data_IF_998381520447
#
_entry.id   IF_998381520447
#
_cell.length_a   1.000
_cell.length_b   1.000
_cell.length_c   1.000
_cell.angle_alpha   90.00
_cell.angle_beta   90.00
_cell.angle_gamma   90.00
#
_symmetry.space_group_name_H-M   'P 1'
#
loop_
_entity.id
_entity.type
_entity.pdbx_description
1 polymer ?
#
# COMPACT_ATOMS: atom_id res chain seq x y z
N UNK A 1 8.16 25.53 -56.22
CA UNK A 1 7.20 25.33 -55.05
C UNK A 1 7.42 23.86 -54.08
N UNK A 2 7.61 24.23 -53.16
CA UNK A 2 8.01 23.33 -52.25
C UNK A 2 7.29 23.16 -51.17
N UNK A 3 5.93 22.36 -51.35
CA UNK A 3 5.17 22.36 -50.42
C UNK A 3 5.73 21.72 -49.17
N UNK A 4 5.75 22.56 -47.82
CA UNK A 4 6.25 21.88 -46.56
C UNK A 4 4.68 21.88 -45.63
N UNK A 5 4.67 20.42 -45.87
CA UNK A 5 3.04 19.99 -44.90
C UNK A 5 3.72 19.57 -43.73
N UNK A 6 3.04 20.30 -42.63
CA UNK A 6 3.75 20.10 -40.97
C UNK A 6 3.26 18.68 -41.05
N UNK A 7 4.44 18.20 -39.82
CA UNK A 7 4.49 17.05 -38.99
C UNK A 7 3.98 17.44 -38.12
N UNK A 8 2.43 17.60 -37.89
CA UNK A 8 1.61 17.16 -36.22
C UNK A 8 2.70 16.22 -35.52
N UNK A 9 3.01 16.96 -34.65
CA UNK A 9 4.02 16.17 -33.48
C UNK A 9 2.84 15.32 -32.78
N UNK A 10 2.77 13.56 -32.65
CA UNK A 10 1.78 12.87 -31.77
C UNK A 10 2.18 13.34 -30.55
N UNK A 11 1.76 14.43 -29.74
CA UNK A 11 2.62 14.37 -28.58
C UNK A 11 1.70 13.49 -27.83
N UNK A 12 1.51 12.16 -27.51
CA UNK A 12 1.42 11.02 -26.83
C UNK A 12 2.01 11.71 -25.23
N UNK A 13 0.97 12.73 -24.58
CA UNK A 13 1.05 12.68 -23.41
C UNK A 13 0.96 11.24 -23.00
N UNK A 14 1.86 10.75 -22.11
CA UNK A 14 1.36 9.27 -21.43
C UNK A 14 0.41 9.61 -20.24
N UNK A 15 -0.98 9.03 -20.73
CA UNK A 15 -2.25 9.27 -19.59
C UNK A 15 -1.44 8.37 -18.60
N UNK A 16 -1.06 8.87 -17.01
CA UNK A 16 -0.98 7.89 -16.06
C UNK A 16 -1.97 7.46 -15.72
N UNK A 17 -2.37 6.11 -16.25
CA UNK A 17 -3.31 5.21 -15.76
C UNK A 17 -3.51 5.81 -14.04
N UNK A 18 -4.58 5.75 -13.73
CA UNK A 18 -4.66 6.12 -12.09
C UNK A 18 -5.07 4.86 -11.23
N UNK A 19 -4.71 3.55 -12.23
CA UNK A 19 -5.44 2.38 -11.56
C UNK A 19 -4.25 1.43 -10.63
N UNK A 20 -4.32 1.70 -9.51
CA UNK A 20 -3.40 0.95 -8.73
C UNK A 20 -3.19 -0.61 -9.08
N UNK A 21 -2.03 -1.59 -9.70
CA UNK A 21 -1.40 -2.46 -9.94
C UNK A 21 -0.52 -3.09 -8.94
N UNK A 22 -0.50 -4.74 -10.09
CA UNK A 22 0.46 -5.53 -8.83
C UNK A 22 2.14 -5.08 -9.13
N UNK A 23 1.90 -4.15 -9.89
CA UNK A 23 3.51 -3.38 -9.87
C UNK A 23 3.97 -2.13 -9.38
N UNK A 24 2.52 -1.76 -9.06
CA UNK A 24 2.74 -0.61 -7.63
C UNK A 24 3.51 -1.40 -6.50
N UNK A 25 2.53 -2.88 -6.36
CA UNK A 25 2.65 -3.74 -5.00
C UNK A 25 4.16 -3.54 -5.32
N UNK A 26 4.58 -4.49 -6.05
CA UNK A 26 6.72 -4.49 -5.99
C UNK A 26 6.98 -3.63 -6.06
N UNK A 27 6.70 -2.29 -6.46
CA UNK A 27 7.55 -1.02 -6.40
C UNK A 27 7.42 -0.86 -4.78
N UNK A 28 6.23 -1.02 -3.98
CA UNK A 28 6.29 -0.70 -2.85
C UNK A 28 7.20 -1.63 -2.05
N UNK A 29 7.15 -2.43 -2.13
CA UNK A 29 8.06 -3.69 -1.70
C UNK A 29 9.16 -3.47 -1.66
N UNK A 30 9.69 -3.10 -3.07
CA UNK A 30 11.27 -2.73 -3.18
C UNK A 30 11.38 -1.56 -2.45
N UNK A 31 10.61 -0.79 -2.00
CA UNK A 31 11.11 0.64 -1.47
C UNK A 31 11.07 0.38 0.24
N UNK A 32 10.49 -0.38 0.60
CA UNK A 32 9.99 -0.24 2.41
C UNK A 32 11.72 -1.94 2.45
N UNK A 33 11.47 -2.43 1.74
CA UNK A 33 12.94 -3.50 1.91
C UNK A 33 14.09 -2.71 1.31
N UNK A 34 14.37 -1.45 0.78
CA UNK A 34 15.07 -0.68 0.83
C UNK A 34 15.91 0.29 1.81
N UNK A 35 14.65 0.40 2.44
CA UNK A 35 14.63 1.43 3.95
C UNK A 35 14.75 0.33 5.00
N UNK A 36 14.31 -0.51 4.87
CA UNK A 36 14.45 -1.39 6.63
C UNK A 36 15.79 -2.56 6.47
N UNK A 37 15.88 -2.79 5.37
CA UNK A 37 17.20 -4.05 5.00
C UNK A 37 18.35 -3.61 6.05
N UNK A 38 18.98 -2.22 5.91
CA UNK A 38 19.85 -1.89 6.55
C UNK A 38 20.17 -2.18 8.44
N UNK A 39 18.94 -1.56 8.54
CA UNK A 39 18.41 -2.08 10.17
C UNK A 39 17.52 -3.02 10.49
N UNK A 40 18.32 -4.19 9.84
CA UNK A 40 17.72 -5.43 10.59
C UNK A 40 18.58 -5.74 11.34
N UNK A 41 19.71 -5.28 11.71
CA UNK A 41 20.54 -5.85 13.08
C UNK A 41 20.60 -4.99 14.27
N UNK A 42 19.25 -3.90 14.12
CA UNK A 42 18.78 -3.28 15.29
C UNK A 42 18.13 -4.39 16.27
N UNK A 43 17.81 -3.80 17.13
CA UNK A 43 16.35 -3.98 17.85
C UNK A 43 15.35 -4.02 17.79
N UNK A 44 14.26 -4.36 17.46
CA UNK A 44 13.09 -4.19 16.36
C UNK A 44 12.01 -4.79 17.72
N UNK A 45 12.43 -5.01 19.28
CA UNK A 45 11.76 -5.09 19.95
C UNK A 45 10.98 -3.49 20.62
N UNK A 46 11.49 -2.27 20.14
CA UNK A 46 11.27 -1.45 20.13
C UNK A 46 10.00 -0.87 19.53
N UNK A 47 9.61 -0.22 19.98
CA UNK A 47 7.91 0.73 19.35
C UNK A 47 8.11 1.13 18.20
N UNK A 48 7.33 1.01 17.41
CA UNK A 48 7.24 1.47 15.76
C UNK A 48 6.26 2.94 15.68
N UNK A 49 6.98 3.65 15.73
CA UNK A 49 6.34 5.06 15.68
C UNK A 49 5.68 5.41 16.68
N UNK A 50 4.37 5.52 16.48
CA UNK A 50 3.27 6.11 17.17
C UNK A 50 2.32 4.78 17.42
N UNK A 51 2.63 3.17 16.92
CA UNK A 51 2.03 2.11 17.38
C UNK A 51 2.20 2.06 18.87
N UNK A 52 1.28 0.85 19.35
CA UNK A 52 1.27 0.37 20.28
C UNK A 52 2.66 -1.26 20.22
N UNK A 53 2.23 -1.74 19.01
CA UNK A 53 3.33 -2.67 18.61
C UNK A 53 4.65 -2.46 18.43
N UNK A 54 5.61 -3.33 18.69
CA UNK A 54 7.40 -3.22 18.41
C UNK A 54 6.90 -3.25 16.57
N UNK A 55 8.06 -3.27 16.28
CA UNK A 55 8.87 -2.94 15.26
C UNK A 55 8.78 -4.57 13.98
N UNK A 56 9.07 -5.36 14.91
CA UNK A 56 8.86 -7.13 14.58
C UNK A 56 7.50 -7.39 14.53
N UNK A 57 7.03 -7.12 15.54
CA UNK A 57 5.17 -7.32 15.60
C UNK A 57 4.34 -6.81 14.04
N UNK A 58 5.11 -5.42 14.04
CA UNK A 58 4.44 -4.34 12.71
C UNK A 58 5.22 -4.89 11.49
N UNK A 59 6.15 -5.47 11.59
CA UNK A 59 6.86 -6.39 10.24
C UNK A 59 5.39 -7.63 9.92
N UNK A 60 5.60 -8.27 10.86
CA UNK A 60 4.64 -9.70 10.82
C UNK A 60 2.95 -9.39 10.43
N UNK A 61 2.60 -7.85 11.08
CA UNK A 61 1.34 -7.66 10.83
C UNK A 61 1.35 -8.01 9.31
N UNK A 62 2.07 -6.65 8.64
CA UNK A 62 2.25 -6.60 7.31
C UNK A 62 2.16 -7.68 6.51
N UNK A 63 2.86 -9.05 7.18
CA UNK A 63 2.69 -10.26 6.03
C UNK A 63 1.35 -10.69 6.20
N UNK A 64 0.83 -10.47 7.75
CA UNK A 64 -0.76 -11.35 7.93
C UNK A 64 -1.89 -10.95 6.59
N UNK A 65 -1.39 -9.43 6.65
CA UNK A 65 -2.90 -8.43 6.26
C UNK A 65 -2.15 -9.05 4.45
N UNK A 66 -1.07 -8.63 4.32
CA UNK A 66 -1.04 -9.07 2.87
C UNK A 66 -1.32 -10.42 2.50
N UNK A 67 -1.41 -11.88 2.83
CA UNK A 67 -1.49 -13.08 2.84
C UNK A 67 -3.06 -12.88 3.26
N UNK A 68 -3.64 -12.71 4.19
CA UNK A 68 -5.09 -12.43 4.38
C UNK A 68 -5.95 -11.60 2.76
N UNK A 69 -5.34 -10.60 2.67
CA UNK A 69 -6.20 -10.26 1.13
C UNK A 69 -5.65 -10.92 -0.15
N UNK A 70 -4.60 -11.96 -0.22
CA UNK A 70 -4.26 -12.79 -0.96
C UNK A 70 -5.42 -13.82 -1.17
N UNK A 71 -5.55 -14.07 0.28
CA UNK A 71 -7.28 -15.69 0.42
C UNK A 71 -8.25 -14.38 -0.25
N UNK A 72 -8.52 -13.68 0.17
CA UNK A 72 -9.51 -13.08 -0.23
C UNK A 72 -9.80 -13.25 -1.46
N UNK A 73 -8.87 -12.55 -2.55
CA UNK A 73 -8.65 -12.78 -4.04
C UNK A 73 -9.21 -14.23 -4.62
N UNK A 74 -8.20 -15.68 -4.11
CA UNK A 74 -8.26 -16.68 -4.01
C UNK A 74 -9.60 -17.33 -3.94
N UNK A 75 -10.42 -17.12 -2.64
CA UNK A 75 -11.16 -17.65 -2.07
C UNK A 75 -13.00 -17.32 -2.02
N UNK A 76 -12.85 -15.76 -2.89
CA UNK A 76 -13.72 -14.54 -3.09
C UNK A 76 -14.76 -15.12 -1.98
N UNK A 77 -14.53 -15.30 -0.87
CA UNK A 77 -15.95 -14.99 0.17
C UNK A 77 -16.32 -13.59 0.02
N UNK A 78 -17.92 -13.97 0.26
CA UNK A 78 -18.93 -12.35 -0.01
C UNK A 78 -19.55 -12.25 1.63
N UNK A 79 -19.01 -12.65 2.79
CA UNK A 79 -19.49 -11.97 3.60
C UNK A 79 -19.00 -12.30 5.42
N UNK A 80 -17.06 -12.71 4.93
CA UNK A 80 -16.11 -12.98 6.07
C UNK A 80 -14.81 -12.71 5.11
N UNK A 81 -13.76 -12.64 6.17
CA UNK A 81 -11.94 -12.99 5.72
C UNK A 81 -12.12 -14.44 5.93
N UNK A 82 -11.83 -15.15 5.19
CA UNK A 82 -11.18 -16.48 5.27
C UNK A 82 -10.26 -16.60 6.96
N UNK A 83 -10.67 -17.79 7.37
CA UNK A 83 -10.84 -17.97 8.82
C UNK A 83 -9.26 -18.84 9.03
N UNK A 84 -8.31 -17.74 8.64
CA UNK A 84 -6.67 -17.78 8.85
C UNK A 84 -5.31 -17.20 9.44
N UNK A 85 -4.88 -17.08 9.89
CA UNK A 85 -4.07 -16.63 10.21
C UNK A 85 -2.27 -16.49 9.31
N UNK A 86 -1.53 -16.04 9.37
CA UNK A 86 -0.29 -16.11 8.67
C UNK A 86 0.54 -15.36 9.80
N UNK A 87 1.59 -15.73 10.38
CA UNK A 87 2.38 -15.56 11.44
C UNK A 87 3.61 -16.06 10.80
N UNK A 88 4.36 -15.19 11.02
CA UNK A 88 6.52 -15.73 11.02
C UNK A 88 6.49 -17.00 12.32
N UNK A 89 7.56 -17.70 12.02
CA UNK A 89 7.72 -18.33 12.91
C UNK A 89 8.19 -17.36 14.67
N UNK A 90 8.21 -18.25 15.70
CA UNK A 90 8.53 -17.81 17.01
C UNK A 90 10.44 -17.47 16.77
N UNK A 91 10.33 -16.72 17.06
CA UNK A 91 12.46 -16.07 16.96
C UNK A 91 12.65 -16.34 15.85
N UNK A 92 12.11 -15.76 14.69
CA UNK A 92 12.73 -15.38 13.74
C UNK A 92 13.56 -13.93 13.48
N UNK A 93 14.23 -14.03 12.88
CA UNK A 93 15.44 -12.31 13.33
C UNK A 93 14.52 -10.99 12.34
N UNK A 94 14.80 -9.92 12.68
CA UNK A 94 14.44 -8.75 11.87
C UNK A 94 14.60 -9.27 10.48
N UNK A 95 15.52 -9.44 9.61
CA UNK A 95 15.46 -9.84 8.16
C UNK A 95 14.58 -10.35 8.38
N UNK A 96 14.44 -11.88 8.42
CA UNK A 96 13.20 -13.04 8.49
C UNK A 96 11.91 -12.96 8.68
N UNK A 97 11.16 -11.96 9.68
CA UNK A 97 10.01 -11.37 9.34
C UNK A 97 9.90 -10.59 9.10
N UNK A 98 11.00 -9.95 8.16
CA UNK A 98 10.89 -8.41 6.94
C UNK A 98 10.72 -9.41 5.30
N UNK A 99 11.55 -10.62 5.20
CA UNK A 99 11.00 -11.52 4.31
C UNK A 99 10.04 -12.32 4.51
N UNK A 100 9.16 -12.37 5.35
CA UNK A 100 7.43 -12.56 5.60
C UNK A 100 6.51 -11.85 5.25
N UNK A 101 6.80 -10.86 5.31
CA UNK A 101 6.14 -9.77 5.02
C UNK A 101 6.12 -9.09 3.36
N UNK A 102 7.55 -9.51 2.42
CA UNK A 102 7.70 -9.70 1.41
C UNK A 102 6.86 -10.59 0.64
N UNK A 103 7.35 -11.76 1.28
CA UNK A 103 6.53 -13.31 0.71
C UNK A 103 4.78 -12.98 0.81
N UNK A 104 4.23 -12.16 1.91
CA UNK A 104 3.02 -11.93 1.86
C UNK A 104 3.02 -11.03 0.54
N UNK A 105 3.60 -9.98 0.59
CA UNK A 105 3.33 -9.11 -0.68
C UNK A 105 3.45 -9.11 -2.21
N UNK A 106 4.33 -10.21 -2.29
CA UNK A 106 4.16 -10.87 -3.53
C UNK A 106 3.32 -12.04 -3.52
N UNK A 107 2.87 -12.87 -2.85
CA UNK A 107 1.78 -13.19 -3.12
C UNK A 107 0.27 -13.06 -3.48
N UNK A 108 0.23 -11.81 -2.68
CA UNK A 108 -0.45 -10.51 -3.28
C UNK A 108 -0.48 -9.74 -4.72
N UNK A 109 0.72 -10.00 -4.87
CA UNK A 109 1.24 -8.96 -6.25
C UNK A 109 0.77 -9.87 -7.37
N UNK A 110 1.24 -11.60 -7.00
CA UNK A 110 0.44 -12.48 -7.95
C UNK A 110 -1.28 -12.60 -8.10
N UNK A 111 -1.80 -12.97 -7.05
CA UNK A 111 -3.46 -13.14 -7.04
C UNK A 111 -3.81 -11.79 -8.02
N UNK A 112 -3.56 -10.40 -7.42
CA UNK A 112 -3.40 -8.95 -8.38
C UNK A 112 -3.98 -9.44 -9.74
N UNK A 113 -2.23 -10.01 -10.52
CA UNK A 113 -2.33 -10.06 -11.67
C UNK A 113 -3.13 -11.09 -12.79
N UNK A 114 -3.50 -12.40 -11.56
CA UNK A 114 -3.98 -13.25 -12.26
C UNK A 114 -5.57 -13.06 -12.10
N UNK A 115 -6.38 -12.20 -11.27
CA UNK A 115 -7.55 -12.05 -10.93
C UNK A 115 -8.35 -11.59 -12.06
N UNK A 116 -9.21 -11.44 -12.37
CA UNK A 116 -10.05 -10.80 -13.10
C UNK A 116 -10.75 -9.72 -12.69
N UNK A 117 -10.81 -8.88 -13.46
CA UNK A 117 -10.93 -7.41 -12.75
C UNK A 117 -12.62 -7.71 -12.60
N UNK A 118 -13.80 -8.32 -12.79
CA UNK A 118 -15.20 -8.22 -11.67
C UNK A 118 -15.22 -9.41 -10.64
N UNK A 119 -14.18 -9.85 -10.32
CA UNK A 119 -14.00 -10.34 -8.74
C UNK A 119 -14.13 -9.31 -8.00
N UNK A 120 -14.77 -10.10 -6.83
CA UNK A 120 -15.09 -9.25 -5.60
C UNK A 120 -15.22 -10.69 -4.57
N UNK A 121 -14.61 -9.48 -3.40
CA UNK A 121 -14.01 -10.43 -1.96
C UNK A 121 -14.89 -9.75 -0.99
N UNK A 122 -15.02 -10.01 0.28
CA UNK A 122 -15.38 -9.48 1.45
C UNK A 122 -13.92 -8.64 1.96
N UNK A 123 -14.43 -7.33 2.52
CA UNK A 123 -13.59 -6.55 3.45
C UNK A 123 -14.38 -5.80 4.18
N UNK A 124 -14.35 -5.83 5.39
CA UNK A 124 -14.84 -5.19 6.50
C UNK A 124 -16.14 -3.43 5.81
N UNK A 125 -14.88 -2.90 4.64
CA UNK A 125 -15.33 -1.72 4.50
C UNK A 125 -15.80 -1.78 2.91
N UNK A 126 -16.15 -2.92 2.62
CA UNK A 126 -16.79 -3.16 1.37
C UNK A 126 -16.64 -3.94 0.30
N UNK A 127 -16.75 -4.29 -0.68
CA UNK A 127 -16.62 -5.52 -1.36
C UNK A 127 -15.68 -4.86 -2.30
N UNK A 128 -14.09 -5.52 -1.91
CA UNK A 128 -13.25 -4.97 -2.93
C UNK A 128 -12.82 -5.52 -3.76
N UNK A 129 -12.11 -5.63 -5.09
CA UNK A 129 -11.92 -5.75 -5.99
C UNK A 129 -10.31 -5.64 -5.83
N UNK A 130 -9.55 -6.63 -7.13
CA UNK A 130 -8.18 -6.57 -7.08
C UNK A 130 -7.39 -5.52 -7.36
N UNK A 131 -8.20 -4.06 -7.65
CA UNK A 131 -7.30 -3.00 -7.52
C UNK A 131 -7.07 -2.42 -6.18
N UNK A 132 -8.51 -2.53 -5.29
CA UNK A 132 -8.89 -2.39 -3.87
C UNK A 132 -7.64 -2.96 -3.00
N UNK A 133 -7.95 -4.46 -3.02
CA UNK A 133 -7.10 -5.18 -2.56
C UNK A 133 -5.08 -4.85 -2.67
N UNK A 134 -5.18 -4.45 -3.75
CA UNK A 134 -3.66 -3.99 -4.45
C UNK A 134 -3.67 -2.71 -3.58
N UNK A 135 -4.32 -1.79 -3.79
CA UNK A 135 -4.64 -0.37 -3.17
C UNK A 135 -4.25 -0.82 -1.33
N UNK A 136 -4.76 -0.85 -1.02
CA UNK A 136 -4.92 -1.15 0.33
C UNK A 136 -3.82 -2.09 1.20
N UNK A 137 -3.14 -3.24 0.27
CA UNK A 137 -1.75 -3.88 0.55
C UNK A 137 -0.80 -2.75 0.13
N UNK A 138 -0.62 -1.64 -0.80
CA UNK A 138 0.39 -0.77 -0.69
C UNK A 138 0.49 0.17 0.52
N UNK A 139 -0.75 0.68 0.81
CA UNK A 139 -1.27 1.61 2.09
C UNK A 139 -0.74 0.83 3.35
N UNK A 140 -1.23 -0.70 3.47
CA UNK A 140 -0.68 -1.02 5.03
C UNK A 140 1.09 -1.35 4.68
N UNK A 141 1.73 -1.57 3.55
CA UNK A 141 3.13 -2.05 3.39
C UNK A 141 3.89 -0.66 3.63
N UNK A 142 3.19 0.39 2.53
CA UNK A 142 4.32 1.86 3.17
C UNK A 142 4.20 2.31 4.57
N UNK A 143 2.66 2.75 5.03
CA UNK A 143 2.59 3.06 6.17
C UNK A 143 3.04 2.46 7.55
N UNK A 144 2.96 1.02 7.65
CA UNK A 144 3.63 0.62 8.62
C UNK A 144 5.59 0.33 8.42
N UNK A 145 5.33 0.14 7.07
CA UNK A 145 7.23 0.21 7.04
C UNK A 145 7.79 1.38 7.30
N UNK A 146 6.43 2.81 7.15
CA UNK A 146 7.56 4.13 7.40
C UNK A 146 7.74 4.11 8.99
N UNK A 147 6.16 3.53 10.31
CA UNK A 147 6.11 3.33 11.52
C UNK A 147 7.73 2.78 11.84
N UNK A 148 7.63 1.29 10.90
CA UNK A 148 9.23 0.74 11.72
C UNK A 148 10.58 1.73 10.80
N UNK A 149 10.43 2.28 10.29
CA UNK A 149 11.77 2.83 9.91
C UNK A 149 11.64 4.52 10.80
N UNK A 150 10.77 5.15 11.20
CA UNK A 150 10.85 6.37 12.04
C UNK A 150 11.34 5.29 13.61
N UNK A 151 11.16 4.42 14.53
CA UNK A 151 11.57 4.11 15.35
C UNK A 151 13.34 3.97 15.04
N UNK A 152 13.68 4.34 14.02
CA UNK A 152 15.10 4.62 14.23
C UNK A 152 15.62 5.72 13.45
N UNK A 153 14.62 6.79 13.03
CA UNK A 153 14.86 7.81 13.15
C UNK A 153 15.22 8.39 11.62
N UNK A 154 14.70 6.99 10.63
CA UNK A 154 14.73 7.41 9.57
C UNK A 154 12.97 7.14 8.71
N UNK A 155 13.12 7.18 7.65
CA UNK A 155 11.39 7.70 6.56
C UNK A 155 11.82 7.10 5.31
N UNK A 156 11.07 6.87 4.74
CA UNK A 156 10.76 5.84 3.52
C UNK A 156 10.72 7.25 2.59
N UNK A 157 10.85 7.16 1.28
CA UNK A 157 10.42 7.99 0.20
C UNK A 157 10.05 7.17 -0.79
N UNK A 158 8.40 6.87 -1.00
CA UNK A 158 8.01 6.05 -2.19
C UNK A 158 7.89 6.33 -3.43
N UNK A 159 8.14 6.01 -4.55
CA UNK A 159 7.23 6.43 -5.30
C UNK A 159 6.52 7.93 -5.75
N UNK A 160 6.32 8.58 -5.96
CA UNK A 160 5.36 9.84 -5.71
C UNK A 160 4.26 9.27 -6.53
N UNK A 161 4.18 8.94 -7.65
CA UNK A 161 3.15 8.54 -8.45
C UNK A 161 1.91 7.37 -8.07
N UNK A 162 3.00 6.40 -7.40
CA UNK A 162 2.27 5.05 -6.82
C UNK A 162 1.52 5.71 -5.49
N UNK A 163 1.79 6.81 -4.37
CA UNK A 163 1.37 6.94 -3.41
C UNK A 163 0.42 7.82 -3.67
N UNK A 164 0.04 8.51 -5.42
CA UNK A 164 -1.07 9.45 -6.26
C UNK A 164 -2.41 8.16 -6.16
N UNK A 165 -1.71 7.68 -6.75
CA UNK A 165 -3.00 6.13 -7.88
C UNK A 165 -3.78 5.54 -6.51
N UNK A 166 -2.57 5.40 -5.38
CA UNK A 166 -3.22 4.66 -4.28
C UNK A 166 -4.49 5.75 -3.11
N UNK A 167 -3.62 6.71 -3.35
CA UNK A 167 -4.59 8.02 -2.69
C UNK A 167 -6.06 8.17 -2.99
N UNK A 168 -5.88 8.29 -4.23
CA UNK A 168 -6.70 8.70 -5.60
C UNK A 168 -8.46 7.05 -5.33
N UNK A 169 -7.51 5.80 -5.39
CA UNK A 169 -8.06 4.55 -5.36
C UNK A 169 -8.76 4.22 -3.73
N UNK A 170 -7.79 4.81 -2.98
CA UNK A 170 -8.55 3.39 -1.31
C UNK A 170 -9.43 5.11 -1.03
N UNK A 171 -8.69 6.44 -0.91
CA UNK A 171 -8.75 7.60 -0.34
C UNK A 171 -9.56 8.73 -1.55
N UNK A 172 -10.50 8.58 -1.51
CA UNK A 172 -11.31 9.39 -2.80
C UNK A 172 -11.60 10.62 -2.20
N UNK A 173 -12.36 10.29 -0.81
CA UNK A 173 -12.72 11.93 -0.60
C UNK A 173 -10.62 12.82 0.31
N UNK A 174 -10.03 12.64 -0.07
CA UNK A 174 -9.14 13.08 0.54
C UNK A 174 -8.26 14.54 -0.56
N UNK A 175 -8.17 15.41 0.18
CA UNK A 175 -8.23 17.16 -0.31
C UNK A 175 -7.85 16.83 -1.44
N UNK A 176 -8.08 17.03 -2.87
CA UNK A 176 -6.91 17.29 -4.08
C UNK A 176 -5.92 18.02 -4.16
N UNK A 177 -5.64 19.12 -3.34
CA UNK A 177 -4.59 20.45 -3.39
C UNK A 177 -3.54 19.21 -2.22
N UNK A 178 -3.88 18.26 -1.56
CA UNK A 178 -2.78 17.90 -1.07
C UNK A 178 -2.61 16.47 -1.77
N UNK A 179 -3.32 15.67 -1.99
CA UNK A 179 -3.05 14.67 -3.29
C UNK A 179 -2.20 14.79 -4.60
N UNK A 180 -2.42 16.36 -4.54
CA UNK A 180 -1.27 17.05 -6.10
C UNK A 180 0.07 17.11 -5.46
N UNK A 181 -0.16 17.89 -4.85
CA UNK A 181 1.30 18.77 -3.89
C UNK A 181 2.30 17.80 -3.23
N UNK A 182 1.61 16.74 -2.26
CA UNK A 182 2.44 15.87 -1.83
C UNK A 182 1.85 14.37 -1.49
N UNK A 183 1.50 13.82 -2.19
CA UNK A 183 0.81 12.27 -2.13
C UNK A 183 1.10 11.33 -1.02
N UNK A 184 2.79 11.37 -0.96
CA UNK A 184 3.17 10.89 0.29
C UNK A 184 2.40 10.88 1.59
N UNK A 185 3.00 12.44 1.87
CA UNK A 185 2.56 13.09 3.12
C UNK A 185 1.15 12.93 2.97
N UNK A 186 -0.18 12.97 1.95
CA UNK A 186 -1.39 12.93 2.03
C UNK A 186 -1.91 11.69 2.50
N UNK A 187 -1.10 10.46 1.90
CA UNK A 187 -1.45 9.12 2.27
C UNK A 187 -1.05 8.89 3.70
N UNK A 188 -0.21 9.63 4.26
CA UNK A 188 0.11 9.29 6.09
C UNK A 188 -0.79 9.82 6.98
N UNK A 189 -1.63 11.15 6.46
CA UNK A 189 -2.37 12.21 7.02
C UNK A 189 -3.92 10.91 6.64
N UNK A 190 -4.12 10.74 5.44
CA UNK A 190 -4.84 10.17 4.84
C UNK A 190 -5.52 8.43 6.09
N UNK A 191 -4.20 7.77 6.43
CA UNK A 191 -3.76 6.91 7.30
C UNK A 191 -3.84 7.24 8.60
N UNK A 192 -4.26 8.47 9.11
CA UNK A 192 -4.26 9.03 10.36
C UNK A 192 -2.40 8.59 11.39
N UNK A 193 -1.65 8.95 10.49
CA UNK A 193 -0.20 8.77 11.10
C UNK A 193 0.43 10.26 11.53
N UNK A 194 0.01 11.27 10.55
CA UNK A 194 -0.12 12.98 10.91
C UNK A 194 -0.90 13.28 10.93
N UNK A 195 -0.95 14.79 11.58
CA UNK A 195 -1.57 16.14 10.62
C UNK A 195 -0.90 17.07 9.91
N UNK A 196 -1.92 17.73 9.30
CA UNK A 196 -1.41 18.79 8.15
C UNK A 196 -1.98 20.05 8.69
N UNK A 197 -1.38 21.40 8.34
CA UNK A 197 -1.82 22.77 8.41
C UNK A 197 -3.13 22.41 7.67
N UNK A 198 -4.20 23.16 8.70
CA UNK A 198 -5.92 22.95 8.47
C UNK A 198 -6.66 21.72 8.27
N UNK A 199 -6.37 20.76 8.36
CA UNK A 199 -6.66 18.94 8.52
C UNK A 199 -6.35 18.46 9.81
N UNK A 200 -6.77 18.45 10.82
CA UNK A 200 -6.25 17.52 11.91
C UNK A 200 -6.13 15.92 11.60
N UNK A 201 -5.32 15.28 12.53
CA UNK A 201 -4.92 13.66 12.45
C UNK A 201 -6.38 12.98 11.96
N UNK A 202 -6.13 12.04 11.22
CA UNK A 202 -7.46 11.01 11.37
C UNK A 202 -8.06 11.01 12.50
N UNK A 203 -8.99 10.36 13.67
CA UNK A 203 -9.30 9.56 14.36
C UNK A 203 -9.16 8.23 14.11
N UNK A 204 -10.23 8.18 12.76
CA UNK A 204 -10.56 6.90 12.18
C UNK A 204 -10.44 6.76 10.66
N UNK A 205 -9.68 6.40 10.18
CA UNK A 205 -9.52 6.12 9.03
C UNK A 205 -10.06 5.20 8.55
N UNK A 206 -10.69 4.94 7.23
CA UNK A 206 -11.29 3.87 6.89
C UNK A 206 -11.00 4.13 4.90
N UNK A 207 -10.41 2.78 4.78
CA UNK A 207 -10.05 2.77 2.95
C UNK A 207 -11.48 2.45 2.50
N UNK A 208 -11.16 2.53 0.88
CA UNK A 208 -12.74 2.46 0.24
C UNK A 208 -12.22 1.39 -0.67
N UNK A 209 -12.61 -0.24 -0.41
CA UNK A 209 -11.74 -0.72 -1.23
C UNK A 209 -12.44 -1.57 -2.28
N UNK A 210 -13.93 -1.32 -2.40
CA UNK A 210 -14.87 -1.52 -3.02
C UNK A 210 -14.25 -0.35 -4.70
N UNK A 211 -15.30 -0.98 -5.82
CA UNK A 211 -15.10 -0.21 -7.39
C UNK A 211 -15.58 1.03 -6.84
N UNK A 212 -14.51 2.20 -7.45
CA UNK A 212 -15.19 3.50 -7.46
C UNK A 212 -15.84 3.51 -8.87
N UNK A 213 -17.61 4.08 -8.60
CA UNK A 213 -18.30 4.20 -8.97
C UNK A 213 -18.20 5.27 -10.21
N UNK A 214 -18.01 5.36 -11.64
CA UNK A 214 -18.08 6.29 -12.45
C UNK A 214 -19.14 7.26 -12.46
#
# INVERSE_FOLDING_TARGET
MVNWSCLAGNDRRLEVTMTVTADDLDSVISCVMSGLLPITDRDWSVRAGTLEWDCWHTAEHIGDCLMSFAWQLAVQPSGRYVRAVATAEKGASPAEVLEFAVTGGRVLASMVRTSRAHVRAYHPAGMADPEGFAGMGCHETLLHGNDIAQAFGLGLDPPRDVCRRVLARIFPQAPIDLAESDPWTALQWAGGRIELPGHPRQPSWRPHPAPLTS
#
